data_IF_573102021461
#
_entry.id   IF_573102021461
#
_cell.length_a   1.000
_cell.length_b   1.000
_cell.length_c   1.000
_cell.angle_alpha   90.00
_cell.angle_beta   90.00
_cell.angle_gamma   90.00
#
_symmetry.space_group_name_H-M   'P 1'
#
loop_
_entity.id
_entity.type
_entity.pdbx_description
1 polymer ?
#
# COMPACT_ATOMS: atom_id res chain seq x y z
N UNK A 1 5.96 6.21 14.68
CA UNK A 1 7.23 6.15 13.55
C UNK A 1 7.20 6.88 11.95
N UNK A 2 7.76 7.95 11.75
CA UNK A 2 7.64 8.36 10.88
C UNK A 2 8.53 8.24 9.62
N UNK A 3 7.79 6.82 8.87
CA UNK A 3 7.31 6.68 7.57
C UNK A 3 8.61 6.92 6.85
N UNK A 4 9.78 6.63 6.98
CA UNK A 4 10.93 5.93 5.99
C UNK A 4 11.99 5.26 6.84
N UNK A 5 11.70 3.76 6.23
CA UNK A 5 12.82 2.87 6.58
C UNK A 5 13.46 3.04 6.18
N UNK A 6 14.66 3.88 6.10
CA UNK A 6 15.64 3.45 4.69
C UNK A 6 17.07 2.90 5.37
N UNK A 7 16.65 2.47 6.70
CA UNK A 7 18.01 1.41 6.90
C UNK A 7 17.91 -0.09 6.14
N UNK A 8 18.80 -0.09 5.33
CA UNK A 8 18.97 -1.50 4.50
C UNK A 8 18.85 -2.96 5.44
N UNK A 9 19.60 -2.37 6.21
CA UNK A 9 20.38 -3.44 7.31
C UNK A 9 18.56 -3.90 8.58
N UNK A 10 17.93 -2.90 9.01
CA UNK A 10 16.92 -2.90 9.39
C UNK A 10 16.14 -3.90 8.81
N UNK A 11 15.71 -3.42 7.37
CA UNK A 11 14.80 -4.40 6.72
C UNK A 11 14.72 -5.61 6.10
N UNK A 12 16.29 -5.81 6.00
CA UNK A 12 16.65 -6.83 5.76
C UNK A 12 16.04 -7.82 7.24
N UNK A 13 16.93 -7.23 8.01
CA UNK A 13 16.28 -8.10 9.56
C UNK A 13 15.38 -7.88 9.92
N UNK A 14 13.93 -6.92 9.72
CA UNK A 14 12.38 -7.24 9.59
C UNK A 14 12.04 -8.14 8.45
N UNK A 15 12.89 -8.49 7.63
CA UNK A 15 12.04 -9.47 6.46
C UNK A 15 12.64 -11.15 7.13
N UNK A 16 13.74 -11.34 7.48
CA UNK A 16 13.96 -12.57 8.25
C UNK A 16 12.91 -12.50 9.58
N UNK A 17 12.92 -11.87 10.36
CA UNK A 17 12.07 -11.63 11.61
C UNK A 17 10.23 -12.16 10.99
N UNK A 18 10.19 -11.51 10.34
CA UNK A 18 8.81 -11.65 9.11
C UNK A 18 8.62 -12.95 8.92
N UNK A 19 9.97 -13.53 8.60
CA UNK A 19 10.07 -15.20 7.97
C UNK A 19 9.54 -16.53 9.01
N UNK A 20 10.86 -15.78 10.15
CA UNK A 20 10.45 -16.92 11.22
C UNK A 20 9.27 -16.73 11.66
N UNK A 21 8.45 -15.98 12.29
CA UNK A 21 6.71 -15.80 12.19
C UNK A 21 6.16 -16.67 11.60
N UNK A 22 6.07 -16.33 10.09
CA UNK A 22 5.55 -17.49 9.50
C UNK A 22 5.98 -18.92 9.66
N UNK A 23 6.89 -19.21 9.36
CA UNK A 23 7.40 -20.50 9.82
C UNK A 23 6.96 -21.08 10.48
N UNK A 24 7.00 -20.22 11.96
CA UNK A 24 6.29 -20.82 13.18
C UNK A 24 4.77 -21.05 12.80
N UNK A 25 3.98 -20.48 11.78
CA UNK A 25 2.64 -20.78 11.34
C UNK A 25 1.90 -19.38 11.89
N UNK A 26 2.65 -17.99 12.31
CA UNK A 26 1.90 -17.19 13.04
C UNK A 26 1.50 -16.21 12.12
N UNK A 27 0.23 -15.94 12.05
CA UNK A 27 -0.21 -15.13 10.90
C UNK A 27 -1.05 -13.47 11.86
N UNK A 28 -0.12 -12.61 11.09
CA UNK A 28 -0.42 -11.31 12.30
C UNK A 28 -1.50 -10.24 11.50
N UNK A 29 -2.86 -10.60 11.71
CA UNK A 29 -4.33 -9.77 10.69
C UNK A 29 -4.19 -8.43 10.87
N UNK A 30 -3.62 -7.81 11.24
CA UNK A 30 -3.22 -6.62 11.59
C UNK A 30 -1.73 -5.70 11.14
N UNK A 31 -0.83 -6.70 11.00
CA UNK A 31 0.78 -6.52 10.50
C UNK A 31 0.92 -5.37 10.12
N UNK A 32 0.67 -4.13 10.75
CA UNK A 32 1.55 -2.88 10.27
C UNK A 32 2.51 -2.25 11.00
N UNK A 33 3.46 -1.33 10.18
CA UNK A 33 5.13 -0.99 11.03
C UNK A 33 4.40 -0.11 12.70
N UNK A 34 3.28 -0.06 12.69
CA UNK A 34 2.98 1.09 13.80
C UNK A 34 2.62 -0.46 15.28
N UNK A 35 2.94 -1.68 14.59
CA UNK A 35 2.52 -2.79 15.82
C UNK A 35 3.76 -3.77 15.75
N UNK A 36 4.53 -3.70 15.08
CA UNK A 36 6.15 -4.09 15.11
C UNK A 36 7.20 -2.90 16.19
N UNK A 37 7.40 -3.21 17.17
CA UNK A 37 8.45 -2.38 18.02
C UNK A 37 9.79 -2.91 17.66
N UNK A 38 10.51 -2.28 17.61
CA UNK A 38 12.13 -2.81 17.36
C UNK A 38 13.11 -1.59 18.67
N UNK A 39 14.41 -2.52 18.62
CA UNK A 39 15.31 -1.82 19.27
C UNK A 39 16.85 -2.32 18.58
N UNK A 40 17.68 -1.18 18.25
CA UNK A 40 19.02 -1.52 17.91
C UNK A 40 19.91 -2.33 19.02
N UNK A 41 20.52 -3.35 19.19
CA UNK A 41 21.47 -4.16 20.11
C UNK A 41 22.78 -4.38 19.27
N UNK A 42 23.39 -3.39 19.24
CA UNK A 42 24.89 -3.35 19.06
C UNK A 42 24.78 -3.47 17.24
N UNK A 43 25.27 -4.17 16.65
CA UNK A 43 24.49 -4.43 15.25
C UNK A 43 23.62 -5.25 14.88
N UNK A 44 22.82 -5.64 15.84
CA UNK A 44 21.47 -6.72 15.58
C UNK A 44 20.29 -5.91 16.04
N UNK A 45 19.23 -6.27 15.64
CA UNK A 45 18.00 -5.95 15.51
C UNK A 45 17.19 -6.86 16.61
N UNK A 46 16.12 -6.19 17.64
CA UNK A 46 15.24 -7.49 18.02
C UNK A 46 14.12 -6.64 18.08
N UNK A 47 12.86 -7.58 17.30
CA UNK A 47 11.90 -6.96 17.13
C UNK A 47 10.13 -7.98 18.03
N UNK A 48 9.70 -7.03 18.44
CA UNK A 48 8.39 -7.23 18.88
C UNK A 48 7.27 -7.10 18.50
N UNK A 49 5.92 -8.30 18.58
CA UNK A 49 4.86 -7.51 17.82
C UNK A 49 4.17 -7.51 19.42
N UNK A 50 3.07 -6.45 18.80
CA UNK A 50 1.99 -5.57 19.85
C UNK A 50 1.18 -6.01 19.23
N UNK A 51 -0.20 -6.05 19.88
CA UNK A 51 -1.75 -6.13 19.56
C UNK A 51 -2.01 -7.37 19.04
N UNK A 52 -1.76 -8.29 19.98
CA UNK A 52 -1.42 -9.52 19.86
C UNK A 52 -3.01 -10.33 19.63
N UNK A 53 -4.18 -9.94 19.65
CA UNK A 53 -5.37 -10.11 19.96
C UNK A 53 -6.26 -10.90 19.21
N UNK A 54 -5.56 -10.86 17.91
CA UNK A 54 -5.99 -11.43 17.02
C UNK A 54 -5.24 -12.21 15.90
N UNK A 55 -3.82 -12.67 16.64
CA UNK A 55 -3.26 -13.44 15.77
C UNK A 55 -3.98 -14.76 15.38
N UNK A 56 -3.88 -15.28 13.98
CA UNK A 56 -4.18 -16.82 13.70
C UNK A 56 -2.72 -18.01 13.58
N UNK A 57 -2.99 -19.02 14.13
CA UNK A 57 -2.29 -19.77 13.95
C UNK A 57 -2.17 -21.05 13.37
N UNK A 58 -1.84 -20.95 11.85
CA UNK A 58 -2.10 -21.68 10.15
C UNK A 58 -0.74 -21.67 9.89
N UNK A 59 -0.66 -22.65 8.57
CA UNK A 59 0.15 -22.61 8.00
C UNK A 59 0.40 -21.44 7.17
N UNK A 60 1.03 -20.70 6.64
CA UNK A 60 1.36 -19.46 5.99
C UNK A 60 1.05 -19.86 4.45
N UNK A 61 0.27 -19.68 3.53
CA UNK A 61 0.79 -19.71 2.16
C UNK A 61 1.14 -18.22 1.26
N UNK A 62 1.96 -18.63 0.32
CA UNK A 62 2.29 -17.45 -0.26
C UNK A 62 1.20 -15.99 -0.53
N UNK A 63 0.02 -16.40 -0.64
CA UNK A 63 -0.70 -15.74 -0.63
C UNK A 63 -1.28 -15.02 0.23
N UNK A 64 -1.42 -15.45 1.89
CA UNK A 64 -1.16 -14.97 3.22
C UNK A 64 -0.09 -13.97 3.11
N UNK A 65 1.25 -14.51 2.64
CA UNK A 65 2.00 -13.65 3.02
C UNK A 65 2.08 -12.55 2.39
N UNK A 66 1.40 -12.46 1.11
CA UNK A 66 1.47 -11.08 0.68
C UNK A 66 0.37 -10.22 1.20
N UNK A 67 -0.94 -11.08 1.36
CA UNK A 67 -2.09 -10.20 2.37
C UNK A 67 -1.41 -9.41 3.50
N UNK A 68 -0.35 -10.36 3.82
CA UNK A 68 0.45 -9.83 5.37
C UNK A 68 0.89 -8.52 5.46
N UNK A 69 1.65 -8.32 4.17
CA UNK A 69 2.57 -7.64 3.97
C UNK A 69 2.39 -6.04 3.15
N UNK A 70 0.69 -6.50 2.97
CA UNK A 70 0.13 -5.29 2.10
C UNK A 70 0.00 -4.37 2.95
N UNK A 71 -0.17 -3.77 4.15
CA UNK A 71 0.39 -2.56 4.86
C UNK A 71 1.75 -2.48 5.43
N UNK A 72 2.31 -2.67 5.39
CA UNK A 72 3.70 -2.76 6.35
C UNK A 72 4.50 -1.14 5.80
N UNK A 73 4.31 -1.06 4.78
CA UNK A 73 5.42 -0.20 4.12
C UNK A 73 4.49 0.83 3.06
N UNK A 74 4.36 2.30 3.33
CA UNK A 74 4.06 2.96 1.76
C UNK A 74 5.43 2.88 1.11
N UNK A 75 6.84 3.16 1.20
CA UNK A 75 7.85 3.29 0.44
C UNK A 75 7.57 1.92 -0.29
N UNK A 76 7.38 1.66 -1.78
CA UNK A 76 7.66 0.18 -2.68
C UNK A 76 9.17 -0.21 -2.04
N UNK A 77 9.87 0.59 -2.68
CA UNK A 77 11.53 0.48 -2.13
C UNK A 77 11.85 -0.73 -1.02
N UNK A 78 11.23 0.39 0.09
CA UNK A 78 11.45 -0.11 1.78
C UNK A 78 10.53 -1.61 1.80
N UNK A 79 9.32 -1.92 0.62
CA UNK A 79 8.71 -3.09 1.07
C UNK A 79 9.33 -3.99 0.13
N UNK A 80 10.00 -3.96 -0.69
CA UNK A 80 10.58 -4.53 -1.66
C UNK A 80 11.98 -5.29 -1.30
N UNK A 81 12.39 -4.66 -0.37
CA UNK A 81 13.67 -5.11 0.60
C UNK A 81 13.31 -5.48 1.71
N UNK A 82 12.43 -5.77 2.14
CA UNK A 82 11.75 -6.61 3.36
C UNK A 82 11.52 -7.98 2.80
N UNK A 83 10.25 -7.89 1.83
CA UNK A 83 10.16 -8.90 0.96
C UNK A 83 10.99 -9.84 0.20
N UNK A 84 11.98 -9.15 -0.80
CA UNK A 84 13.06 -9.94 -1.17
C UNK A 84 13.84 -10.94 -0.02
N UNK A 85 14.22 -10.42 1.30
CA UNK A 85 14.35 -11.11 2.10
C UNK A 85 13.87 -12.24 2.63
N UNK A 86 12.42 -11.62 3.07
CA UNK A 86 11.43 -12.76 3.29
C UNK A 86 11.65 -13.94 2.38
N UNK A 87 11.54 -13.69 0.62
CA UNK A 87 11.34 -14.67 0.37
C UNK A 87 12.31 -15.32 -0.22
N UNK A 88 13.46 -15.16 -0.09
CA UNK A 88 15.00 -15.70 0.10
C UNK A 88 14.66 -17.06 0.96
N UNK A 89 14.30 -16.20 2.35
CA UNK A 89 14.54 -17.22 3.17
C UNK A 89 13.72 -18.42 3.38
N UNK A 90 12.48 -18.32 2.51
CA UNK A 90 11.51 -18.90 2.15
C UNK A 90 11.35 -19.61 1.30
N UNK A 91 12.58 -19.61 0.44
CA UNK A 91 12.62 -20.34 -1.23
C UNK A 91 12.10 -20.21 -2.08
N UNK A 92 11.64 -18.54 -2.31
CA UNK A 92 10.59 -18.44 -3.54
C UNK A 92 11.16 -17.92 -4.41
N UNK A 93 10.69 -17.28 -5.61
CA UNK A 93 11.45 -16.63 -6.53
C UNK A 93 10.62 -15.24 -5.91
N UNK A 94 12.16 -14.46 -5.57
CA UNK A 94 12.15 -13.25 -4.86
C UNK A 94 11.87 -12.17 -6.05
N UNK A 95 11.65 -12.11 -7.48
CA UNK A 95 11.50 -11.09 -8.22
C UNK A 95 10.01 -11.40 -8.39
N UNK A 96 9.32 -12.24 -8.40
CA UNK A 96 7.91 -12.49 -8.22
C UNK A 96 7.33 -12.45 -7.37
N UNK A 97 8.00 -12.53 -6.01
CA UNK A 97 7.19 -12.42 -4.86
C UNK A 97 7.21 -11.11 -4.56
N UNK A 98 8.06 -10.21 -4.59
CA UNK A 98 8.45 -8.56 -4.98
C UNK A 98 7.36 -8.21 -5.49
N UNK A 99 7.48 -8.12 -6.52
CA UNK A 99 6.06 -7.87 -7.82
C UNK A 99 4.85 -8.06 -7.26
N UNK A 100 4.36 -8.72 -7.15
CA UNK A 100 3.12 -9.41 -6.81
C UNK A 100 2.57 -8.99 -4.95
N UNK A 101 3.32 -8.65 -4.16
CA UNK A 101 3.26 -7.89 -3.01
C UNK A 101 2.91 -6.42 -3.16
N UNK A 102 4.16 -5.49 -4.05
CA UNK A 102 3.90 -4.15 -4.11
C UNK A 102 2.20 -4.31 -5.05
N UNK A 103 2.09 -4.69 -6.02
CA UNK A 103 0.71 -4.69 -6.87
C UNK A 103 0.09 -5.01 -6.01
N UNK A 104 -0.17 -5.76 -4.87
CA UNK A 104 -1.55 -6.09 -3.52
C UNK A 104 -1.62 -4.93 -2.85
N UNK A 105 -0.14 -4.70 -2.32
CA UNK A 105 -0.26 -3.42 -1.52
C UNK A 105 -0.55 -2.22 -2.41
N UNK A 106 -0.40 -1.73 -3.43
CA UNK A 106 -0.88 -0.26 -3.88
C UNK A 106 -2.25 -0.86 -4.42
N UNK A 107 -3.45 -1.88 -4.56
CA UNK A 107 -4.76 -2.13 -4.71
C UNK A 107 -5.07 -1.67 -3.52
N UNK A 108 -4.24 -2.40 -2.13
CA UNK A 108 -5.26 -1.83 -0.53
C UNK A 108 -4.94 -0.48 -0.52
N UNK A 109 -3.74 0.61 -0.57
CA UNK A 109 -3.51 1.95 -0.12
C UNK A 109 -4.87 2.75 -1.70
N UNK A 110 -4.40 2.15 -2.52
CA UNK A 110 -5.51 2.68 -3.81
C UNK A 110 -6.90 3.21 -3.02
N UNK A 111 -7.36 1.83 -2.32
CA UNK A 111 -8.90 1.79 -1.62
C UNK A 111 -9.30 2.72 -0.68
N UNK A 112 -7.55 2.80 0.10
CA UNK A 112 -7.87 3.22 1.40
C UNK A 112 -7.57 4.96 1.34
N UNK A 113 -6.73 5.29 0.17
CA UNK A 113 -7.12 6.91 -0.49
C UNK A 113 -8.17 7.10 -0.48
N UNK A 114 -8.91 6.69 -1.31
CA UNK A 114 -10.24 6.39 -1.89
C UNK A 114 -11.35 6.65 -0.86
N UNK A 115 -11.47 6.12 -0.11
CA UNK A 115 -12.03 5.53 1.48
C UNK A 115 -11.72 7.20 1.89
N UNK A 116 -10.46 7.83 2.24
CA UNK A 116 -10.42 8.75 3.00
C UNK A 116 -10.85 10.34 2.26
N UNK A 117 -10.71 9.81 1.01
CA UNK A 117 -11.18 11.18 0.02
C UNK A 117 -12.59 11.43 0.58
N UNK A 118 -13.11 9.84 0.44
CA UNK A 118 -14.91 10.22 0.68
C UNK A 118 -14.81 10.38 1.36
N UNK A 119 -14.24 9.83 2.75
CA UNK A 119 -14.50 10.44 4.22
C UNK A 119 -14.58 12.44 4.47
N UNK A 120 -13.11 12.35 3.80
CA UNK A 120 -13.36 13.85 4.22
C UNK A 120 -14.46 14.76 3.25
N UNK A 121 -14.51 14.29 2.07
CA UNK A 121 -16.04 15.22 1.52
C UNK A 121 -17.09 15.02 2.09
N UNK A 122 -17.82 13.85 2.37
CA UNK A 122 -18.45 13.83 3.48
C UNK A 122 -18.60 14.75 4.75
N UNK A 123 -17.12 14.78 5.16
CA UNK A 123 -17.32 15.74 6.90
C UNK A 123 -17.57 17.34 6.18
N UNK A 124 -17.20 17.47 4.82
CA UNK A 124 -17.22 19.04 4.54
C UNK A 124 -19.32 18.90 3.93
N UNK A 125 -19.62 18.08 4.87
CA UNK A 125 -21.21 18.34 3.45
C UNK A 125 -21.87 17.85 2.45
N UNK A 126 -20.39 16.82 1.21
CA UNK A 126 -21.04 16.57 0.05
C UNK A 126 -21.32 15.25 0.23
N UNK A 127 -22.32 15.25 -0.88
CA UNK A 127 -23.66 14.26 -1.00
C UNK A 127 -22.69 12.83 -1.94
N UNK A 128 -23.33 12.07 -1.62
CA UNK A 128 -23.08 10.52 -2.52
C UNK A 128 -23.04 10.41 -3.82
N UNK A 129 -23.86 11.58 -4.75
CA UNK A 129 -23.64 11.26 -6.29
C UNK A 129 -22.85 12.23 -6.58
N UNK A 130 -21.76 12.96 -5.59
CA UNK A 130 -20.95 14.27 -6.20
C UNK A 130 -19.73 13.31 -4.95
N UNK A 131 -19.46 12.17 -4.94
CA UNK A 131 -18.12 11.76 -4.38
C UNK A 131 -17.08 11.53 -5.11
N UNK A 132 -15.59 12.18 -4.59
CA UNK A 132 -14.84 12.35 -5.25
C UNK A 132 -14.38 11.14 -5.98
N UNK A 133 -14.20 10.14 -5.70
CA UNK A 133 -13.78 8.95 -6.45
C UNK A 133 -14.66 8.66 -7.18
N UNK A 134 -15.83 8.69 -7.75
CA UNK A 134 -16.64 8.08 -8.01
C UNK A 134 -17.01 9.10 -9.56
N UNK A 135 -16.56 9.88 -9.34
CA UNK A 135 -16.67 11.12 -10.52
C UNK A 135 -15.08 10.97 -11.21
N UNK A 136 -14.27 10.88 -10.72
CA UNK A 136 -12.45 10.67 -10.82
C UNK A 136 -12.88 9.38 -11.74
N UNK A 137 -13.40 8.11 -10.85
CA UNK A 137 -13.49 6.87 -12.05
C UNK A 137 -14.06 7.13 -13.45
N UNK A 138 -15.69 7.73 -13.58
CA UNK A 138 -16.56 8.42 -14.59
C UNK A 138 -15.53 9.07 -15.71
N UNK A 139 -14.73 10.18 -14.69
CA UNK A 139 -13.97 11.23 -15.90
C UNK A 139 -12.62 10.48 -16.48
N UNK A 140 -12.22 9.56 -15.89
CA UNK A 140 -11.18 8.24 -16.04
C UNK A 140 -12.01 7.51 -17.49
N UNK A 141 -12.69 6.99 -17.83
CA UNK A 141 -13.35 6.17 -18.15
C UNK A 141 -13.75 7.01 -19.82
N UNK A 142 -14.75 7.98 -19.47
CA UNK A 142 -15.06 9.03 -20.25
C UNK A 142 -13.50 9.56 -21.49
N UNK A 143 -12.71 10.17 -20.35
CA UNK A 143 -11.26 10.24 -21.35
C UNK A 143 -10.49 9.53 -22.43
N UNK A 144 -11.13 8.56 -22.39
CA UNK A 144 -10.44 7.31 -23.11
C UNK A 144 -11.73 6.57 -24.29
N UNK A 145 -12.83 7.37 -24.01
CA UNK A 145 -14.31 6.88 -24.76
C UNK A 145 -14.41 7.17 -26.08
N UNK A 146 -13.80 6.39 -27.01
CA UNK A 146 -13.19 6.32 -28.49
C UNK A 146 -14.27 7.03 -29.07
N UNK A 147 -15.77 7.43 -28.87
CA UNK A 147 -17.07 7.71 -29.41
C UNK A 147 -17.02 9.61 -29.30
N UNK A 148 -16.38 9.80 -28.05
CA UNK A 148 -16.12 11.07 -28.05
C UNK A 148 -15.27 12.02 -28.64
N UNK A 149 -15.17 12.91 -29.53
CA UNK A 149 -14.49 14.13 -29.57
C UNK A 149 -12.49 14.46 -28.89
N UNK A 150 -11.72 14.55 -29.62
CA UNK A 150 -10.76 14.55 -28.97
C UNK A 150 -11.19 16.15 -27.73
N UNK A 151 -11.72 17.25 -27.98
CA UNK A 151 -12.24 18.17 -27.24
C UNK A 151 -12.69 17.51 -26.07
N UNK A 152 -13.83 16.50 -25.84
CA UNK A 152 -14.71 15.88 -24.73
C UNK A 152 -13.71 15.43 -24.31
N UNK A 153 -12.70 14.33 -25.17
CA UNK A 153 -11.64 14.24 -24.21
C UNK A 153 -11.10 14.20 -23.07
N UNK A 154 -10.36 15.54 -24.23
CA UNK A 154 -9.49 16.66 -23.16
C UNK A 154 -10.21 17.08 -22.02
N UNK A 155 -11.53 17.42 -22.04
CA UNK A 155 -12.35 18.05 -20.94
C UNK A 155 -12.34 17.08 -19.77
N UNK A 156 -12.56 15.60 -20.25
CA UNK A 156 -13.01 14.89 -19.17
C UNK A 156 -11.59 14.44 -18.46
N UNK A 157 -9.56 14.41 -19.48
CA UNK A 157 -8.81 14.57 -18.82
C UNK A 157 -8.55 15.83 -17.99
N UNK A 158 -8.83 16.78 -17.94
CA UNK A 158 -8.57 18.12 -16.74
C UNK A 158 -9.51 17.79 -15.96
N UNK A 159 -11.00 17.37 -16.20
CA UNK A 159 -11.84 17.35 -15.27
C UNK A 159 -11.28 15.85 -14.18
N UNK A 160 -10.77 14.96 -14.68
CA UNK A 160 -10.05 13.83 -13.70
C UNK A 160 -8.54 14.27 -13.50
N UNK A 161 -7.70 15.40 -13.60
CA UNK A 161 -6.79 15.23 -12.72
C UNK A 161 -7.16 16.66 -11.62
N UNK A 162 -8.55 17.74 -12.10
CA UNK A 162 -8.88 18.63 -10.94
C UNK A 162 -9.16 17.59 -10.01
N UNK A 163 -10.02 16.21 -9.75
CA UNK A 163 -10.50 15.95 -8.67
C UNK A 163 -9.63 15.35 -7.91
N UNK A 164 -8.58 14.42 -8.58
CA UNK A 164 -7.45 14.30 -8.59
C UNK A 164 -6.37 14.84 -7.48
N UNK A 165 -6.20 15.88 -7.98
CA UNK A 165 -5.37 17.17 -6.87
C UNK A 165 -5.90 17.24 -6.04
N UNK A 166 -7.18 17.70 -5.95
CA UNK A 166 -8.23 18.72 -5.26
C UNK A 166 -8.41 17.47 -4.05
N UNK A 167 -8.84 16.52 -4.01
CA UNK A 167 -9.66 15.51 -3.30
C UNK A 167 -9.43 14.29 -2.90
N UNK A 168 -8.28 13.62 -3.43
CA UNK A 168 -7.43 12.10 -3.98
C UNK A 168 -6.04 12.25 -3.48
N UNK A 169 -5.29 13.30 -4.22
CA UNK A 169 -3.58 13.47 -3.68
C UNK A 169 -3.42 13.41 -2.57
N UNK A 170 -4.37 14.41 -1.08
CA UNK A 170 -4.09 14.30 0.03
C UNK A 170 -3.94 12.49 0.70
N UNK A 171 -4.73 12.32 0.43
CA UNK A 171 -4.20 10.56 0.89
C UNK A 171 -3.62 9.56 -0.22
N UNK A 172 -3.46 10.12 -1.21
CA UNK A 172 -2.42 8.73 -2.13
C UNK A 172 -0.88 8.88 -1.78
N UNK A 173 -1.00 8.78 -0.38
CA UNK A 173 0.59 8.00 0.29
C UNK A 173 1.52 7.67 -0.61
N UNK A 174 1.20 6.08 -1.18
CA UNK A 174 2.14 5.45 -2.15
C UNK A 174 1.64 6.06 -3.66
N UNK A 175 1.56 7.36 -3.58
CA UNK A 175 1.48 7.99 -4.99
C UNK A 175 1.10 6.44 -6.67
N UNK A 176 0.05 5.84 -6.05
CA UNK A 176 -0.97 4.85 -7.24
C UNK A 176 -1.71 4.87 -8.31
N UNK A 177 -1.85 6.71 -7.78
CA UNK A 177 -2.76 7.01 -9.58
C UNK A 177 -1.56 7.82 -10.18
N UNK A 178 -2.03 7.13 -11.66
CA UNK A 178 -1.10 7.50 -12.73
C UNK A 178 -0.78 9.47 -12.35
N UNK A 179 -1.61 9.90 -12.33
CA UNK A 179 -1.80 11.82 -11.94
C UNK A 179 -0.06 11.76 -10.85
N UNK A 180 0.04 11.02 -9.84
CA UNK A 180 1.29 11.37 -9.04
C UNK A 180 2.29 11.61 -9.11
N UNK A 181 2.90 11.21 -10.86
CA UNK A 181 4.15 11.24 -10.99
C UNK A 181 4.30 12.92 -11.98
N UNK A 182 2.98 13.89 -12.36
CA UNK A 182 3.07 14.45 -12.27
C UNK A 182 3.26 15.81 -11.80
N UNK A 183 3.67 16.41 -10.45
CA UNK A 183 4.32 16.70 -9.47
C UNK A 183 5.93 16.58 -8.90
N UNK A 184 6.76 15.58 -9.52
CA UNK A 184 7.89 15.68 -9.36
C UNK A 184 9.00 16.51 -10.29
#
# INVERSE_FOLDING_TARGET
MNGQLKDKTLLTALGVFIASLHQAGIFHIDLSPGNILYYKEQETFRFTLVDINRMQFKKITVQDAIRNFSRLAISREALSCVTCEYARIRGLDEDSFVRQTNQYSDRVYKKYASHLACKAWRKEGGNWFTQPYFQYVMANLFSHCPLFTKAVRDRFHKKRIRIYTSCILPFDFRKVFPESSQED
#
